data_IF_545880607373
#
_entry.id   IF_545880607373
#
_cell.length_a   1.000
_cell.length_b   1.000
_cell.length_c   1.000
_cell.angle_alpha   90.00
_cell.angle_beta   90.00
_cell.angle_gamma   90.00
#
_symmetry.space_group_name_H-M   'P 1'
#
loop_
_entity.id
_entity.type
_entity.pdbx_description
1 polymer ?
#
# COMPACT_ATOMS: atom_id res chain seq x y z
N UNK A 1 5.71 15.05 -9.84
CA UNK A 1 6.43 15.57 -7.71
C UNK A 1 7.53 15.60 -8.08
N UNK A 2 8.52 14.81 -8.43
CA UNK A 2 10.08 14.60 -7.96
C UNK A 2 10.84 16.70 -7.33
N UNK A 3 10.43 17.51 -8.50
CA UNK A 3 10.59 18.57 -8.42
C UNK A 3 10.30 19.85 -7.31
N UNK A 4 9.09 19.34 -7.10
CA UNK A 4 8.27 19.87 -5.61
C UNK A 4 8.56 19.70 -4.88
N UNK A 5 8.45 18.19 -4.43
CA UNK A 5 8.90 17.52 -3.20
C UNK A 5 10.71 17.92 -2.94
N UNK A 6 11.64 18.22 -3.67
CA UNK A 6 12.83 17.97 -3.41
C UNK A 6 12.71 19.55 -2.96
N UNK A 7 12.01 20.32 -3.25
CA UNK A 7 12.28 22.10 -3.14
C UNK A 7 11.86 22.40 -2.02
N UNK A 8 10.44 21.36 -1.39
CA UNK A 8 9.83 21.19 -0.03
C UNK A 8 10.43 20.82 1.02
N UNK A 9 11.31 19.96 0.73
CA UNK A 9 12.31 19.05 1.59
C UNK A 9 13.66 19.98 1.57
N UNK A 10 13.92 20.53 1.10
CA UNK A 10 14.99 21.62 1.05
C UNK A 10 14.51 22.78 1.98
N UNK A 11 13.28 23.62 1.81
CA UNK A 11 12.65 24.57 2.96
C UNK A 11 12.60 23.86 3.97
N UNK A 12 11.98 22.56 4.38
CA UNK A 12 11.87 22.09 5.42
C UNK A 12 13.10 21.85 6.32
N UNK A 13 13.92 21.57 5.48
CA UNK A 13 15.65 21.46 6.29
C UNK A 13 15.98 22.88 6.96
N UNK A 14 16.13 23.45 6.12
CA UNK A 14 16.15 25.06 6.12
C UNK A 14 15.85 25.82 6.97
N UNK A 15 14.21 25.62 7.05
CA UNK A 15 13.42 26.35 7.74
C UNK A 15 13.63 26.20 9.72
N UNK A 16 13.43 25.01 10.46
CA UNK A 16 14.06 24.79 11.67
C UNK A 16 12.46 25.31 11.73
N UNK A 17 11.49 25.06 11.07
CA UNK A 17 10.14 25.48 11.75
C UNK A 17 9.59 23.78 12.65
N UNK A 18 9.18 24.04 13.63
CA UNK A 18 8.17 22.53 14.24
C UNK A 18 7.53 22.21 13.25
N UNK A 19 7.71 21.02 12.83
CA UNK A 19 6.00 20.32 12.32
C UNK A 19 6.46 20.26 10.77
N UNK A 20 7.27 21.16 10.11
CA UNK A 20 7.72 21.09 8.78
C UNK A 20 7.71 20.10 8.20
N UNK A 21 8.26 18.69 8.59
CA UNK A 21 8.26 17.36 7.92
C UNK A 21 7.08 16.56 7.79
N UNK A 22 6.20 17.35 9.09
CA UNK A 22 4.69 16.95 9.02
C UNK A 22 3.66 17.51 7.72
N UNK A 23 4.03 18.64 7.41
CA UNK A 23 3.43 19.71 6.28
C UNK A 23 3.96 19.10 5.10
N UNK A 24 5.00 18.87 4.89
CA UNK A 24 5.57 18.04 4.09
C UNK A 24 5.12 16.51 3.40
N UNK A 25 5.28 15.93 4.63
CA UNK A 25 4.38 14.37 3.95
C UNK A 25 2.47 14.77 3.99
N UNK A 26 2.28 15.32 5.01
CA UNK A 26 0.53 15.85 4.37
C UNK A 26 0.79 16.12 3.12
N UNK A 27 1.65 16.81 2.23
CA UNK A 27 1.14 17.62 1.25
C UNK A 27 1.59 16.24 -0.04
N UNK A 28 2.52 15.25 0.66
CA UNK A 28 2.56 14.40 -0.49
C UNK A 28 1.94 13.07 -0.66
N UNK A 29 1.32 12.86 0.78
CA UNK A 29 -0.10 11.86 0.53
C UNK A 29 -1.00 12.38 -0.14
N UNK A 30 -1.24 13.47 0.04
CA UNK A 30 -2.32 14.49 -0.61
C UNK A 30 -2.17 14.19 -2.10
N UNK A 31 -0.72 14.60 -2.70
CA UNK A 31 -0.60 14.67 -3.72
C UNK A 31 -0.47 13.45 -4.52
N UNK A 32 -0.29 12.28 -3.81
CA UNK A 32 -0.16 10.98 -4.36
C UNK A 32 -1.52 10.54 -4.20
N UNK A 33 -2.55 10.58 -3.46
CA UNK A 33 -3.90 10.14 -3.36
C UNK A 33 -4.84 10.93 -4.18
N UNK A 34 -4.87 12.14 -4.52
CA UNK A 34 -5.48 13.28 -5.36
C UNK A 34 -5.19 13.20 -6.58
N UNK A 35 -3.81 12.31 -7.16
CA UNK A 35 -3.56 12.12 -8.37
C UNK A 35 -3.25 13.83 -8.61
N UNK A 36 -2.79 14.93 -7.49
CA UNK A 36 -2.31 16.01 -8.47
C UNK A 36 -1.84 16.54 -9.36
N UNK A 37 -0.97 15.73 -9.97
CA UNK A 37 -0.03 16.12 -10.65
C UNK A 37 -0.26 14.96 -11.87
N UNK A 38 -1.36 14.51 -12.51
CA UNK A 38 -1.71 14.25 -13.29
C UNK A 38 -1.79 14.55 -14.62
N UNK A 39 -2.02 16.25 -14.34
CA UNK A 39 -2.25 17.49 -15.27
C UNK A 39 -1.86 18.73 -14.75
N UNK A 40 -1.07 18.98 -16.07
CA UNK A 40 -0.82 20.86 -15.62
C UNK A 40 0.51 20.91 -14.82
N UNK A 41 1.69 19.37 -14.60
CA UNK A 41 2.25 19.97 -13.96
C UNK A 41 3.19 21.33 -13.29
N UNK A 42 3.60 21.96 -14.32
CA UNK A 42 4.42 23.03 -14.25
C UNK A 42 3.83 24.08 -13.19
N UNK A 43 2.54 24.46 -13.38
CA UNK A 43 1.69 25.52 -12.99
C UNK A 43 1.55 25.12 -11.42
N UNK A 44 0.83 23.81 -11.20
CA UNK A 44 0.54 23.20 -10.32
C UNK A 44 1.94 23.04 -8.77
N UNK A 45 2.97 22.62 -9.78
CA UNK A 45 4.04 22.63 -8.93
C UNK A 45 4.76 23.77 -8.20
N UNK A 46 4.56 25.08 -9.17
CA UNK A 46 4.51 26.61 -8.50
C UNK A 46 3.50 26.47 -7.43
N UNK A 47 2.70 26.45 -7.44
CA UNK A 47 1.43 26.69 -6.90
C UNK A 47 1.58 26.36 -5.82
N UNK A 48 1.73 24.64 -5.47
CA UNK A 48 2.01 23.97 -4.33
C UNK A 48 3.30 24.75 -3.63
N UNK A 49 4.16 25.05 -4.17
CA UNK A 49 5.41 25.32 -3.19
C UNK A 49 5.29 26.61 -3.07
N UNK A 50 4.96 27.70 -3.55
CA UNK A 50 4.66 28.85 -2.64
C UNK A 50 3.93 28.71 -1.57
N UNK A 51 2.41 27.79 -1.82
CA UNK A 51 1.50 27.38 -0.88
C UNK A 51 2.17 26.97 0.47
N UNK A 52 3.14 26.32 0.20
CA UNK A 52 3.12 24.94 1.02
C UNK A 52 4.52 25.46 1.70
N UNK A 53 5.47 26.47 0.89
CA UNK A 53 6.57 27.11 1.81
C UNK A 53 5.58 27.98 2.57
N UNK A 54 5.15 28.70 1.90
CA UNK A 54 4.13 29.43 3.11
C UNK A 54 3.64 29.28 4.46
N UNK A 55 3.30 27.89 4.78
CA UNK A 55 2.63 27.35 5.39
C UNK A 55 3.57 27.01 6.23
N UNK A 56 4.88 25.78 5.89
CA UNK A 56 5.83 25.70 6.48
C UNK A 56 6.33 26.53 7.50
N UNK A 57 6.68 27.69 7.10
CA UNK A 57 7.34 29.00 7.29
C UNK A 57 6.45 30.04 8.15
N UNK A 58 5.01 28.99 8.78
CA UNK A 58 4.14 30.26 9.54
C UNK A 58 3.88 31.16 8.93
N UNK A 59 3.93 31.66 8.05
CA UNK A 59 3.05 32.81 7.20
C UNK A 59 2.35 32.65 6.40
N UNK A 60 1.39 31.68 6.84
CA UNK A 60 -0.14 31.17 5.76
C UNK A 60 -0.15 30.10 6.89
N UNK A 61 -1.68 29.58 6.20
CA UNK A 61 -2.19 27.84 6.64
C UNK A 61 -2.02 27.41 5.81
N UNK A 62 -2.42 26.33 5.83
CA UNK A 62 -2.95 25.17 5.46
C UNK A 62 -3.66 25.16 3.93
N UNK A 63 -2.73 24.83 3.20
CA UNK A 63 -3.28 24.82 1.72
C UNK A 63 -4.82 24.24 1.46
N UNK A 64 -6.26 24.91 1.32
CA UNK A 64 -7.27 24.23 1.36
C UNK A 64 -7.62 23.09 0.10
N UNK A 65 -6.70 22.90 -0.81
CA UNK A 65 -6.51 21.48 -1.26
C UNK A 65 -6.38 20.51 -0.33
N UNK A 66 -5.88 20.66 0.46
CA UNK A 66 -5.17 18.94 1.31
C UNK A 66 -6.99 19.43 2.50
N UNK A 67 -7.93 18.63 2.49
CA UNK A 67 -9.03 18.58 3.22
C UNK A 67 -8.38 17.41 4.13
N UNK A 68 -7.81 16.48 4.45
CA UNK A 68 -7.93 15.80 5.49
C UNK A 68 -8.68 14.67 5.64
N UNK A 69 -9.04 14.27 4.28
CA UNK A 69 -10.04 13.24 4.25
C UNK A 69 -9.17 12.33 2.43
N UNK A 70 -9.90 11.13 2.27
CA UNK A 70 -9.79 9.81 1.16
C UNK A 70 -10.66 10.96 0.27
N UNK A 71 -10.40 10.65 -0.99
CA UNK A 71 -10.90 11.24 -2.03
C UNK A 71 -12.32 10.40 -1.94
N UNK A 72 -13.42 11.43 -2.60
CA UNK A 72 -14.74 10.21 -2.75
C UNK A 72 -14.69 9.76 -3.78
N UNK A 73 -15.38 8.58 -3.98
CA UNK A 73 -15.33 7.28 -5.11
C UNK A 73 -14.10 6.72 -5.46
N UNK A 74 -13.15 6.79 -4.40
CA UNK A 74 -12.02 6.11 -5.20
C UNK A 74 -12.20 4.72 -4.40
N UNK A 75 -11.37 3.68 -5.68
CA UNK A 75 -11.72 2.39 -5.33
C UNK A 75 -10.34 1.89 -6.53
N UNK A 76 -9.71 0.82 -5.44
CA UNK A 76 -8.45 0.39 -5.46
C UNK A 76 -8.76 -1.28 -6.07
N UNK A 77 -9.46 -1.72 -6.47
CA UNK A 77 -9.83 -2.38 -7.36
C UNK A 77 -9.70 -2.43 -8.24
N UNK A 78 -9.96 -1.06 -8.99
CA UNK A 78 -9.70 -0.49 -10.65
C UNK A 78 -7.71 -0.25 -10.52
N UNK A 79 -7.22 -0.05 -9.77
CA UNK A 79 -5.62 0.44 -9.72
C UNK A 79 -5.19 -0.86 -10.10
N UNK A 80 -4.59 -0.60 -11.13
CA UNK A 80 -3.74 -2.23 -11.65
C UNK A 80 -2.77 -1.96 -12.74
N UNK A 81 -2.25 -0.33 -13.31
CA UNK A 81 -1.21 -0.04 -13.50
C UNK A 81 -0.26 0.51 -12.22
N UNK A 82 1.04 -0.37 -12.36
CA UNK A 82 2.05 -0.44 -11.87
C UNK A 82 2.80 0.69 -11.70
N UNK A 83 2.69 1.67 -12.85
CA UNK A 83 3.27 3.14 -13.01
C UNK A 83 2.43 4.65 -12.23
N UNK A 84 1.05 3.94 -11.62
CA UNK A 84 0.55 4.72 -11.39
C UNK A 84 1.14 5.32 -10.10
N UNK A 85 0.69 6.35 -9.32
CA UNK A 85 1.03 6.83 -8.69
C UNK A 85 -0.14 6.26 -7.32
N UNK A 86 -0.46 5.76 -7.41
CA UNK A 86 -2.02 5.13 -6.69
C UNK A 86 -1.32 3.63 -6.39
N UNK A 87 -1.11 3.07 -7.33
CA UNK A 87 -0.26 1.61 -7.02
C UNK A 87 1.07 1.73 -6.53
N UNK A 88 2.02 2.68 -6.96
CA UNK A 88 3.12 2.92 -5.55
C UNK A 88 2.91 3.23 -4.45
N UNK A 89 2.08 4.50 -4.22
CA UNK A 89 1.23 4.73 -2.99
C UNK A 89 1.30 3.63 -2.51
N UNK A 90 -0.08 3.19 -2.33
CA UNK A 90 -0.18 1.51 -1.57
C UNK A 90 1.04 0.55 -1.15
N UNK A 91 1.63 0.34 -2.35
CA UNK A 91 3.59 -0.30 -2.04
C UNK A 91 3.93 0.26 -1.02
N UNK A 92 4.17 1.73 -1.07
CA UNK A 92 4.98 2.17 -0.31
C UNK A 92 4.03 2.78 1.09
N UNK A 93 2.43 2.46 1.47
CA UNK A 93 2.04 2.45 2.76
C UNK A 93 2.46 0.86 3.61
N UNK A 94 2.76 -0.20 2.38
CA UNK A 94 2.98 -1.21 3.08
C UNK A 94 4.26 -1.45 3.37
N UNK A 95 5.23 -1.06 2.75
CA UNK A 95 6.70 -0.47 3.36
C UNK A 95 6.83 0.35 4.28
N UNK A 96 5.92 1.21 4.62
CA UNK A 96 6.44 2.06 5.48
C UNK A 96 5.70 1.02 6.87
N UNK A 97 4.67 0.43 6.59
CA UNK A 97 3.94 -0.68 7.63
C UNK A 97 5.13 -1.84 8.15
N UNK A 98 6.26 -2.12 7.16
CA UNK A 98 7.14 -2.77 7.77
C UNK A 98 7.25 -3.93 6.49
N UNK A 99 6.59 -4.54 5.88
CA UNK A 99 6.38 -5.37 4.82
C UNK A 99 7.27 -6.55 5.55
N UNK A 100 7.05 -6.87 6.46
CA UNK A 100 7.64 -8.06 6.89
C UNK A 100 8.04 -9.47 5.93
N UNK A 101 9.04 -10.27 6.25
CA UNK A 101 8.67 -11.68 5.82
C UNK A 101 7.36 -12.44 6.39
N UNK A 102 6.99 -13.06 5.20
CA UNK A 102 5.53 -13.34 5.42
C UNK A 102 5.65 -14.58 5.80
N UNK A 103 6.90 -15.05 5.75
CA UNK A 103 7.37 -16.99 6.14
C UNK A 103 7.75 -16.68 7.90
N UNK A 104 8.96 -16.26 7.78
CA UNK A 104 9.58 -16.11 9.10
C UNK A 104 8.76 -14.84 10.13
N UNK A 105 7.95 -13.80 9.66
CA UNK A 105 7.58 -12.80 10.38
C UNK A 105 8.90 -11.69 10.81
N UNK A 106 10.26 -12.19 10.18
CA UNK A 106 11.63 -11.19 10.28
C UNK A 106 11.50 -9.87 9.74
N UNK A 107 11.94 -8.82 9.93
CA UNK A 107 12.37 -7.79 9.22
C UNK A 107 12.59 -7.78 7.52
N UNK A 108 11.71 -7.47 7.06
CA UNK A 108 12.07 -7.29 5.40
C UNK A 108 13.30 -7.39 4.99
N UNK A 109 13.96 -7.87 3.79
CA UNK A 109 15.20 -7.80 3.24
C UNK A 109 15.31 -6.54 2.32
N UNK A 110 16.50 -5.83 1.68
CA UNK A 110 16.61 -4.82 1.11
C UNK A 110 16.10 -5.15 -0.68
N UNK A 111 16.26 -6.35 -0.89
CA UNK A 111 15.72 -6.75 -2.35
C UNK A 111 14.30 -7.61 -2.02
N UNK A 112 13.09 -6.40 -2.64
CA UNK A 112 11.94 -6.46 -2.16
C UNK A 112 11.52 -7.24 -4.14
N UNK A 113 10.48 -7.79 -3.92
CA UNK A 113 9.88 -7.84 -5.69
C UNK A 113 8.48 -7.75 -5.54
N UNK A 114 7.89 -6.93 -6.01
CA UNK A 114 5.92 -7.07 -5.96
C UNK A 114 5.25 -8.06 -6.99
N UNK A 115 5.01 -8.91 -5.84
CA UNK A 115 4.47 -10.29 -6.37
C UNK A 115 3.05 -10.41 -5.99
N UNK A 116 1.58 -10.87 -6.35
CA UNK A 116 0.55 -11.60 -6.29
C UNK A 116 0.29 -12.31 -5.03
N UNK A 117 -0.68 -12.01 -3.96
CA UNK A 117 -1.38 -12.66 -2.97
C UNK A 117 -2.10 -13.98 -3.35
N UNK A 118 -3.18 -13.66 -4.11
CA UNK A 118 -3.59 -14.71 -4.92
C UNK A 118 -3.13 -14.68 -6.46
N UNK A 119 -2.00 -16.24 -6.68
CA UNK A 119 -1.33 -16.26 -7.68
C UNK A 119 -2.28 -15.97 -9.03
N UNK A 120 -2.01 -15.36 -10.19
CA UNK A 120 -2.56 -15.25 -11.69
C UNK A 120 -1.90 -16.72 -12.25
N UNK A 121 -2.49 -18.17 -12.35
CA UNK A 121 -2.62 -18.98 -12.84
C UNK A 121 -3.45 -19.56 -13.92
N UNK A 122 -3.19 -19.85 -15.05
CA UNK A 122 -4.22 -19.87 -16.22
C UNK A 122 -5.61 -20.80 -15.33
N UNK A 123 -5.15 -22.06 -14.50
CA UNK A 123 -6.23 -23.09 -14.58
C UNK A 123 -6.63 -22.62 -12.75
N UNK A 124 -6.44 -21.19 -12.56
CA UNK A 124 -7.22 -20.21 -11.10
C UNK A 124 -8.42 -19.85 -11.25
N UNK A 125 -9.42 -19.95 -10.76
CA UNK A 125 -11.01 -19.62 -10.75
C UNK A 125 -10.72 -18.13 -11.03
N UNK A 126 -10.15 -18.16 -10.00
CA UNK A 126 -10.12 -15.67 -10.26
C UNK A 126 -9.00 -15.80 -11.09
N UNK A 127 -8.64 -16.03 -12.14
CA UNK A 127 -7.54 -16.01 -12.99
C UNK A 127 -7.42 -14.01 -14.20
N UNK A 128 -9.22 -14.82 -14.36
CA UNK A 128 -9.57 -13.82 -14.93
C UNK A 128 -10.51 -12.65 -14.40
N UNK A 129 -10.73 -12.86 -13.62
CA UNK A 129 -11.11 -12.10 -12.72
C UNK A 129 -10.96 -10.67 -12.70
N UNK A 130 -11.77 -9.38 -13.14
CA UNK A 130 -11.17 -8.14 -13.11
C UNK A 130 -10.48 -7.36 -11.98
N UNK A 131 -10.52 -7.97 -10.81
CA UNK A 131 -9.56 -7.41 -10.08
C UNK A 131 -8.06 -8.22 -9.63
N UNK A 132 -7.65 -9.09 -10.65
CA UNK A 132 -6.66 -10.01 -10.39
C UNK A 132 -5.48 -8.89 -10.22
N UNK A 133 -5.07 -7.76 -11.36
CA UNK A 133 -4.06 -7.32 -11.51
C UNK A 133 -4.02 -6.38 -10.13
N UNK A 134 -5.36 -6.04 -9.97
CA UNK A 134 -5.76 -4.53 -8.41
C UNK A 134 -4.16 -4.62 -7.62
N UNK A 135 -3.70 -3.51 -7.02
CA UNK A 135 -2.78 -3.18 -6.41
C UNK A 135 -3.17 -3.91 -5.03
N UNK A 136 -4.61 -3.97 -4.82
CA UNK A 136 -5.30 -4.60 -3.55
C UNK A 136 -4.69 -6.62 -3.71
N UNK A 137 -4.59 -6.71 -4.50
CA UNK A 137 -3.86 -8.41 -4.58
C UNK A 137 -2.41 -8.44 -4.64
N UNK A 138 -1.76 -7.10 -4.66
CA UNK A 138 -0.07 -7.26 -4.78
C UNK A 138 0.15 -7.12 -3.36
N UNK A 139 1.27 -7.43 -2.94
CA UNK A 139 2.47 -7.22 -2.12
C UNK A 139 3.97 -6.84 -2.26
N UNK A 140 4.63 -6.41 -1.44
CA UNK A 140 6.01 -6.62 -1.32
C UNK A 140 6.34 -8.04 -0.21
N UNK A 141 7.62 -8.53 -1.71
CA UNK A 141 7.76 -9.91 -0.70
C UNK A 141 9.68 -9.68 -0.99
N UNK A 142 10.19 -10.47 0.11
CA UNK A 142 11.48 -11.43 -0.33
C UNK A 142 11.77 -12.03 -0.94
N UNK A 143 12.39 -12.30 -1.84
CA UNK A 143 12.67 -13.28 -3.14
C UNK A 143 12.67 -14.75 -2.28
N UNK A 144 13.22 -15.37 -1.48
CA UNK A 144 12.98 -16.06 -0.32
C UNK A 144 11.99 -16.79 -0.47
N UNK A 145 10.97 -15.64 0.22
CA UNK A 145 9.19 -15.83 0.07
C UNK A 145 8.75 -15.89 -0.81
N UNK A 146 9.16 -15.08 -2.30
CA UNK A 146 8.43 -15.15 -3.44
C UNK A 146 8.63 -16.33 -3.90
N UNK A 147 9.32 -17.22 -3.86
CA UNK A 147 10.10 -18.40 -4.61
C UNK A 147 8.94 -19.39 -3.76
N UNK A 148 9.04 -19.16 -2.14
CA UNK A 148 8.67 -20.72 -1.65
C UNK A 148 6.90 -20.31 -1.69
N UNK A 149 6.57 -19.18 -2.03
CA UNK A 149 4.92 -19.01 -2.50
C UNK A 149 4.80 -19.39 -3.47
N UNK A 150 5.52 -19.56 -4.81
CA UNK A 150 5.40 -19.32 -6.26
C UNK A 150 4.23 -19.84 -6.72
N UNK A 151 3.53 -20.50 -7.31
CA UNK A 151 1.85 -20.42 -7.76
C UNK A 151 1.06 -21.17 -6.66
N UNK A 152 1.61 -21.73 -5.30
CA UNK A 152 0.77 -22.53 -4.63
C UNK A 152 -0.91 -21.31 -3.98
N UNK A 153 -1.93 -22.10 -4.46
CA UNK A 153 -2.97 -21.63 -3.47
C UNK A 153 -2.61 -20.92 -2.28
N UNK A 154 -3.44 -19.42 -1.73
CA UNK A 154 -3.22 -18.80 -0.45
C UNK A 154 -3.50 -19.82 0.50
N UNK A 155 -4.38 -20.44 0.52
CA UNK A 155 -4.23 -21.66 1.69
C UNK A 155 -3.02 -22.72 1.36
N UNK A 156 -2.63 -23.48 0.66
CA UNK A 156 -1.30 -23.78 0.96
C UNK A 156 -0.30 -23.35 1.07
N UNK A 157 0.03 -22.01 0.67
CA UNK A 157 1.09 -21.16 0.96
C UNK A 157 0.96 -21.15 2.81
N UNK A 158 0.04 -20.47 2.91
CA UNK A 158 -0.43 -20.18 4.89
C UNK A 158 -0.32 -21.38 5.67
N UNK A 159 -0.39 -22.47 4.93
CA UNK A 159 -0.88 -23.67 5.97
C UNK A 159 0.46 -24.72 6.06
N UNK A 160 1.36 -24.71 4.59
CA UNK A 160 2.57 -25.08 4.45
C UNK A 160 3.72 -24.46 4.82
N UNK A 161 3.87 -23.18 4.75
CA UNK A 161 5.38 -22.73 4.77
C UNK A 161 4.94 -21.29 5.61
N UNK A 162 3.77 -20.58 6.12
CA UNK A 162 3.47 -19.51 7.00
C UNK A 162 3.33 -20.20 7.97
N UNK A 163 2.47 -20.93 8.19
CA UNK A 163 2.22 -21.26 10.05
C UNK A 163 3.37 -21.94 9.91
N UNK A 164 4.19 -22.92 9.79
CA UNK A 164 5.82 -23.62 10.08
C UNK A 164 6.74 -22.50 10.34
N UNK A 165 6.70 -22.06 9.61
CA UNK A 165 7.67 -20.55 9.89
C UNK A 165 7.85 -19.69 10.45
N UNK A 166 6.61 -19.66 11.48
CA UNK A 166 5.94 -18.52 12.73
C UNK A 166 6.11 -19.92 13.75
N UNK A 167 5.99 -20.51 13.77
CA UNK A 167 6.08 -21.82 14.82
C UNK A 167 7.47 -22.18 15.08
N UNK A 168 8.36 -21.68 13.94
CA UNK A 168 10.09 -21.73 14.27
C UNK A 168 10.49 -20.65 14.89
N UNK A 169 10.22 -19.59 14.66
CA UNK A 169 10.72 -18.19 14.88
C UNK A 169 9.69 -17.76 16.26
N UNK A 170 8.56 -17.80 16.63
CA UNK A 170 7.88 -17.51 17.70
C UNK A 170 7.04 -16.38 17.20
N UNK A 171 7.20 -15.51 16.11
CA UNK A 171 6.38 -14.63 15.24
C UNK A 171 5.03 -14.67 15.14
N UNK A 172 4.43 -13.68 15.67
CA UNK A 172 3.05 -13.20 15.07
C UNK A 172 2.51 -13.23 14.21
N UNK A 173 1.75 -14.51 13.54
CA UNK A 173 1.45 -14.26 12.35
C UNK A 173 0.30 -12.93 11.63
N UNK A 174 -0.55 -12.64 12.84
CA UNK A 174 -1.30 -11.73 12.72
C UNK A 174 -0.51 -10.68 12.56
N UNK A 175 0.65 -10.20 13.23
CA UNK A 175 1.12 -8.85 13.16
C UNK A 175 2.25 -8.29 11.74
N UNK A 176 2.39 -10.16 11.18
CA UNK A 176 3.54 -10.16 9.90
C UNK A 176 2.32 -10.21 9.23
N UNK A 177 1.36 -10.20 8.93
CA UNK A 177 -0.10 -9.93 8.05
C UNK A 177 -0.32 -7.91 8.14
N UNK A 178 -0.65 -7.91 9.19
CA UNK A 178 -0.75 -6.61 9.62
C UNK A 178 0.16 -5.47 8.91
N UNK A 179 1.92 -5.81 8.87
CA UNK A 179 2.29 -5.34 8.42
C UNK A 179 2.20 -5.29 6.77
N UNK A 180 1.62 -5.60 5.87
CA UNK A 180 0.82 -5.80 5.09
C UNK A 180 -0.06 -5.25 4.59
N UNK A 181 -0.76 -4.70 5.50
CA UNK A 181 -2.34 -4.08 5.34
C UNK A 181 -2.80 -5.52 5.05
N UNK A 182 -3.06 -6.70 5.61
CA UNK A 182 -4.06 -7.78 5.59
C UNK A 182 -4.33 -7.74 7.31
N UNK A 183 -5.63 -7.01 7.44
CA UNK A 183 -6.82 -7.19 8.77
C UNK A 183 -6.46 -8.94 9.08
N UNK A 184 -7.12 -9.52 10.56
CA UNK A 184 -7.35 -10.68 10.34
C UNK A 184 -8.73 -11.01 9.51
N UNK A 185 -9.37 -10.04 8.95
CA UNK A 185 -10.67 -10.56 8.09
C UNK A 185 -9.95 -10.86 6.98
N UNK A 186 -9.47 -10.12 6.43
CA UNK A 186 -8.67 -10.32 5.14
C UNK A 186 -7.45 -11.81 5.10
N UNK A 187 -6.45 -11.62 6.17
CA UNK A 187 -6.07 -12.62 6.79
C UNK A 187 -6.68 -14.17 6.97
N UNK A 188 -8.41 -14.04 6.87
CA UNK A 188 -9.35 -15.41 6.99
C UNK A 188 -9.35 -15.54 6.28
N UNK A 189 -9.99 -14.74 4.92
CA UNK A 189 -9.91 -14.95 3.03
C UNK A 189 -8.83 -15.72 2.42
N UNK A 190 -7.37 -15.39 3.07
CA UNK A 190 -6.27 -15.48 2.45
C UNK A 190 -6.08 -17.19 2.79
N UNK A 191 -6.45 -17.49 3.95
CA UNK A 191 -5.94 -18.82 4.22
C UNK A 191 -6.89 -20.02 4.25
N UNK A 192 -8.02 -19.89 3.65
CA UNK A 192 -8.91 -20.46 2.85
C UNK A 192 -8.79 -20.46 1.66
N UNK A 193 -8.02 -19.19 0.83
CA UNK A 193 -8.01 -19.68 -0.46
C UNK A 193 -7.59 -20.16 -0.99
N UNK A 194 -8.30 -21.42 -1.90
CA UNK A 194 -8.12 -22.49 -2.41
C UNK A 194 -8.58 -22.68 -3.85
N UNK A 195 -8.06 -22.81 -4.98
CA UNK A 195 -8.65 -23.17 -6.12
C UNK A 195 -9.73 -24.33 -6.52
N UNK A 196 -9.78 -25.51 -5.72
CA UNK A 196 -10.23 -26.29 -5.31
C UNK A 196 -11.81 -25.88 -4.84
N UNK A 197 -11.91 -25.10 -4.30
CA UNK A 197 -13.34 -24.72 -3.27
C UNK A 197 -14.35 -24.21 -4.20
N UNK A 198 -15.70 -24.88 -4.38
CA UNK A 198 -16.85 -24.11 -4.83
C UNK A 198 -16.95 -22.73 -4.69
N UNK A 199 -16.54 -22.11 -3.58
CA UNK A 199 -16.35 -20.57 -3.91
C UNK A 199 -15.46 -19.86 -3.66
N UNK A 200 -14.12 -20.12 -4.72
CA UNK A 200 -13.17 -19.62 -4.26
C UNK A 200 -12.85 -18.44 -5.22
N UNK A 201 -14.21 -18.07 -6.14
CA UNK A 201 -13.93 -16.65 -6.84
C UNK A 201 -14.70 -15.69 -5.41
N UNK A 202 -15.52 -16.20 -4.83
CA UNK A 202 -16.13 -15.50 -4.05
C UNK A 202 -15.16 -14.99 -2.44
N UNK A 203 -14.45 -16.15 -2.12
CA UNK A 203 -13.46 -15.92 -1.30
C UNK A 203 -11.71 -14.69 -1.76
N UNK A 204 -11.96 -15.01 -3.22
CA UNK A 204 -10.82 -13.69 -3.30
C UNK A 204 -11.42 -12.43 -3.29
N UNK A 205 -12.67 -12.27 -3.89
CA UNK A 205 -13.79 -10.89 -4.07
C UNK A 205 -13.34 -10.77 -2.30
N UNK A 206 -13.59 -11.52 -1.45
CA UNK A 206 -13.92 -10.96 0.12
C UNK A 206 -12.58 -10.43 0.24
N UNK A 207 -11.47 -11.66 -0.04
CA UNK A 207 -10.15 -10.83 -0.05
C UNK A 207 -9.75 -9.35 0.37
N UNK A 208 -10.27 -9.33 -1.45
CA UNK A 208 -9.91 -7.52 -2.10
C UNK A 208 -10.65 -6.66 -1.10
N UNK A 209 -12.26 -6.96 -0.93
CA UNK A 209 -13.04 -6.29 -0.32
C UNK A 209 -12.69 -5.56 1.13
N UNK A 210 -12.05 -6.40 1.76
CA UNK A 210 -11.38 -6.33 3.31
C UNK A 210 -10.17 -5.82 2.98
N UNK A 211 -8.99 -5.86 2.58
CA UNK A 211 -7.91 -5.48 2.11
C UNK A 211 -8.08 -3.73 1.47
N UNK A 212 -9.48 -3.60 0.93
CA UNK A 212 -9.52 -2.24 0.32
C UNK A 212 -9.87 -1.43 1.54
N UNK A 213 -10.35 -1.88 2.39
CA UNK A 213 -10.77 -1.41 3.67
C UNK A 213 -9.78 -0.97 4.89
N UNK A 214 -8.47 -1.96 4.69
CA UNK A 214 -7.30 -1.91 5.26
C UNK A 214 -6.83 -0.71 4.70
N UNK A 215 -6.51 -0.58 3.57
CA UNK A 215 -5.60 0.32 2.81
C UNK A 215 -6.28 1.85 2.61
N UNK A 216 -7.75 1.64 2.42
CA UNK A 216 -8.13 2.82 2.75
C UNK A 216 -8.39 3.44 4.27
N UNK A 217 -8.55 3.00 5.42
CA UNK A 217 -8.11 3.59 6.97
C UNK A 217 -6.38 3.57 6.88
N UNK A 218 -5.46 3.00 6.06
CA UNK A 218 -4.33 3.31 6.22
C UNK A 218 -4.12 4.64 5.83
N UNK A 219 -4.74 4.92 4.53
CA UNK A 219 -4.61 6.39 3.60
C UNK A 219 -5.19 7.20 4.55
N UNK A 220 -6.30 6.93 5.49
CA UNK A 220 -7.37 8.00 6.00
C UNK A 220 -6.75 8.47 6.81
N UNK A 221 -5.37 7.90 7.80
CA UNK A 221 -4.31 8.37 8.92
C UNK A 221 -3.21 9.49 8.12
N UNK A 222 -2.65 8.90 6.73
CA UNK A 222 -2.03 9.65 6.52
C UNK A 222 -2.50 10.74 5.28
N UNK A 223 -3.98 11.47 5.27
CA UNK A 223 -4.26 11.84 5.01
C UNK A 223 -4.87 13.07 6.15
N UNK A 224 -5.03 12.50 7.36
CA UNK A 224 -5.38 13.31 8.84
C UNK A 224 -4.48 14.38 9.01
N UNK A 225 -3.65 14.70 8.81
CA UNK A 225 -3.02 16.02 8.34
C UNK A 225 -4.06 16.93 8.23
#
# INVERSE_FOLDING_TARGET
>A
MIVPLAALIHVERRSGAPGARDKVDCWYWHSVFYERYEKSVDTTAMADFRAVTSWILGRGGKPSWLPGSVPPGMDFKTVVDRKSALYSGVLNLIALAGARNLVYGSPRGSSLQIDHLFPKGRSKPWATHPWMESVLNATLLDESTNKAKGKKDPSDFYHADVLPGHGKTGASVRATFGSHLISPAAESSFAHGSSGAPNSVAIFEDFIREREKDVLAEIAKKLSC
#
